data_IF_922779211956
#
_entry.id   IF_922779211956
#
_cell.length_a   1.000
_cell.length_b   1.000
_cell.length_c   1.000
_cell.angle_alpha   90.00
_cell.angle_beta   90.00
_cell.angle_gamma   90.00
#
_symmetry.space_group_name_H-M   'P 1'
#
loop_
_entity.id
_entity.type
_entity.pdbx_description
1 polymer ?
#
# COMPACT_ATOMS: atom_id res chain seq x y z
N UNK A 1 0.20 -8.11 11.24
CA UNK A 1 0.78 -7.72 10.26
C UNK A 1 2.48 -6.76 10.94
N UNK A 2 3.28 -7.52 10.09
CA UNK A 2 4.76 -7.01 10.59
C UNK A 2 5.28 -5.76 9.59
N UNK A 3 5.06 -4.47 9.58
CA UNK A 3 5.27 -3.06 8.90
C UNK A 3 6.57 -3.23 9.03
N UNK A 4 7.62 -3.51 9.76
CA UNK A 4 9.05 -3.91 10.04
C UNK A 4 9.53 -4.48 8.28
N UNK A 5 9.21 -5.57 8.34
CA UNK A 5 9.77 -6.58 7.03
C UNK A 5 8.88 -6.57 6.17
N UNK A 6 8.62 -6.37 5.36
CA UNK A 6 7.63 -6.28 4.32
C UNK A 6 7.61 -7.36 3.03
N UNK A 7 7.41 -8.43 3.16
CA UNK A 7 7.26 -9.51 1.58
C UNK A 7 6.14 -9.41 1.13
N UNK A 8 6.05 -8.45 0.29
CA UNK A 8 4.90 -7.90 -0.83
C UNK A 8 4.43 -9.01 -1.18
N UNK A 9 5.17 -10.38 -1.63
CA UNK A 9 4.46 -11.63 -2.63
C UNK A 9 4.06 -12.57 -1.53
N UNK A 10 3.94 -12.39 -0.41
CA UNK A 10 3.49 -12.92 0.79
C UNK A 10 2.03 -12.45 0.83
N UNK A 11 1.85 -10.85 0.89
CA UNK A 11 0.94 -9.76 0.66
C UNK A 11 -0.26 -10.20 -0.18
N UNK A 12 0.04 -10.24 -0.96
CA UNK A 12 -0.50 -10.96 -2.73
C UNK A 12 -1.12 -11.83 -2.53
N UNK A 13 -0.44 -12.80 -2.19
CA UNK A 13 -0.85 -13.92 -2.16
C UNK A 13 -2.34 -14.22 -0.86
N UNK A 14 -1.95 -13.07 0.18
CA UNK A 14 -2.98 -12.99 1.11
C UNK A 14 -4.26 -13.10 0.23
N UNK A 15 -4.01 -11.20 -0.16
CA UNK A 15 -5.32 -10.54 -0.69
C UNK A 15 -5.92 -11.70 -1.90
N UNK A 16 -5.37 -12.39 -2.59
CA UNK A 16 -5.52 -13.46 -3.76
C UNK A 16 -6.64 -14.43 -3.16
N UNK A 17 -6.20 -14.91 -2.18
CA UNK A 17 -6.96 -16.19 -1.33
C UNK A 17 -7.98 -15.40 -0.22
N UNK A 18 -7.56 -14.08 0.27
CA UNK A 18 -9.49 -13.56 0.60
C UNK A 18 -10.58 -13.24 -0.33
N UNK A 19 -9.83 -12.81 -1.25
CA UNK A 19 -10.54 -12.15 -2.64
C UNK A 19 -11.48 -13.34 -3.38
N UNK A 20 -10.69 -14.30 -3.20
CA UNK A 20 -11.08 -15.70 -4.19
C UNK A 20 -11.27 -15.06 -5.57
N UNK A 21 -9.79 -14.68 -6.05
CA UNK A 21 -9.97 -14.50 -7.06
C UNK A 21 -9.21 -15.77 -8.05
N UNK A 22 -9.88 -16.38 -9.19
CA UNK A 22 -9.02 -17.22 -9.79
C UNK A 22 -7.79 -17.22 -10.42
N UNK A 23 -6.65 -18.20 -10.54
CA UNK A 23 -5.78 -18.15 -11.03
C UNK A 23 -5.69 -17.49 -12.26
N UNK A 24 -6.98 -18.37 -13.23
CA UNK A 24 -7.00 -17.72 -14.27
C UNK A 24 -7.47 -16.34 -14.93
N UNK A 25 -8.04 -16.00 -14.30
CA UNK A 25 -8.29 -14.30 -14.42
C UNK A 25 -7.00 -13.39 -13.81
N UNK A 26 -5.98 -13.98 -12.93
CA UNK A 26 -4.54 -12.99 -12.84
C UNK A 26 -3.96 -13.55 -14.24
N UNK A 27 -4.03 -14.73 -14.38
CA UNK A 27 -3.02 -14.71 -15.55
C UNK A 27 -3.71 -14.19 -17.10
N UNK A 28 -4.78 -13.79 -17.16
CA UNK A 28 -5.46 -13.25 -18.09
C UNK A 28 -4.93 -11.72 -18.13
N UNK A 29 -5.03 -11.36 -16.79
CA UNK A 29 -5.31 -9.92 -16.92
C UNK A 29 -3.64 -9.51 -16.77
N UNK A 30 -2.41 -10.17 -16.34
CA UNK A 30 -1.14 -9.95 -16.40
C UNK A 30 -0.47 -10.33 -17.78
N UNK A 31 -1.68 -11.65 -18.76
CA UNK A 31 -1.14 -12.11 -19.67
C UNK A 31 0.22 -12.80 -19.81
N UNK A 32 0.51 -13.69 -18.51
CA UNK A 32 1.70 -14.55 -18.31
C UNK A 32 1.13 -15.85 -17.81
N UNK A 33 1.96 -16.67 -17.51
CA UNK A 33 1.91 -18.15 -16.93
C UNK A 33 1.57 -18.18 -15.47
N UNK A 34 0.63 -19.08 -14.70
CA UNK A 34 0.90 -19.59 -13.81
C UNK A 34 2.18 -19.89 -12.53
N UNK A 35 3.34 -19.97 -13.59
CA UNK A 35 4.77 -19.90 -12.52
C UNK A 35 5.24 -18.38 -13.02
N UNK A 36 4.85 -17.52 -13.79
CA UNK A 36 5.23 -16.13 -13.18
C UNK A 36 4.61 -15.31 -12.22
N UNK A 37 3.55 -16.02 -12.07
CA UNK A 37 2.64 -15.11 -11.06
C UNK A 37 3.10 -16.32 -9.86
N UNK A 38 3.58 -17.46 -9.63
CA UNK A 38 4.02 -17.95 -8.66
C UNK A 38 5.50 -17.40 -7.94
N UNK A 39 6.37 -16.82 -9.10
CA UNK A 39 7.42 -15.75 -8.75
C UNK A 39 7.05 -14.49 -8.38
N UNK A 40 6.00 -14.08 -8.72
CA UNK A 40 5.66 -12.84 -8.12
C UNK A 40 5.25 -12.87 -6.45
N UNK A 41 4.63 -14.23 -6.28
CA UNK A 41 4.13 -14.61 -5.36
C UNK A 41 5.36 -14.59 -4.20
N UNK A 42 6.08 -15.49 -4.45
CA UNK A 42 7.58 -15.85 -4.19
C UNK A 42 8.62 -14.51 -3.50
N UNK A 43 8.43 -13.59 -4.43
CA UNK A 43 9.37 -12.49 -4.51
C UNK A 43 8.84 -11.10 -3.62
N UNK A 44 10.54 -11.33 -2.30
CA UNK A 44 10.19 -10.24 -1.38
C UNK A 44 9.64 -8.76 -1.63
N UNK A 45 10.09 -8.10 -2.87
CA UNK A 45 9.52 -7.40 -3.67
C UNK A 45 9.48 -6.87 -5.08
N UNK A 46 8.60 -6.21 -5.45
CA UNK A 46 8.75 -6.33 -7.15
C UNK A 46 8.71 -4.85 -7.30
N UNK A 47 8.54 -4.37 -8.59
CA UNK A 47 8.79 -3.28 -9.18
C UNK A 47 7.48 -2.60 -8.77
N UNK A 48 6.97 -1.26 -8.76
CA UNK A 48 6.29 -0.51 -8.67
C UNK A 48 4.95 -0.40 -9.76
N UNK A 49 5.52 -0.59 -11.14
CA UNK A 49 4.38 -0.83 -12.25
C UNK A 49 3.54 -2.52 -12.02
N UNK A 50 4.47 -3.46 -11.85
CA UNK A 50 3.73 -4.53 -11.70
C UNK A 50 3.15 -4.67 -10.12
N UNK A 51 3.42 -3.73 -9.42
CA UNK A 51 2.71 -3.65 -8.01
C UNK A 51 0.99 -2.70 -7.93
N UNK A 52 1.99 -1.24 -8.96
CA UNK A 52 -0.01 -1.08 -9.04
C UNK A 52 -0.85 -1.73 -10.34
N UNK A 53 -0.41 -2.55 -10.89
CA UNK A 53 -1.43 -3.54 -11.71
C UNK A 53 -2.07 -4.26 -10.82
N UNK A 54 -1.69 -5.14 -9.53
CA UNK A 54 -1.75 -5.89 -8.65
C UNK A 54 -3.03 -4.90 -7.61
N UNK A 55 -2.52 -3.72 -7.38
CA UNK A 55 -3.90 -2.71 -6.85
C UNK A 55 -4.89 -2.85 -7.44
N UNK A 56 -4.95 -2.64 -8.89
CA UNK A 56 -5.76 -2.43 -9.81
C UNK A 56 -6.99 -4.01 -9.71
N UNK A 57 -5.86 -4.75 -9.98
CA UNK A 57 -6.81 -6.66 -10.20
C UNK A 57 -7.50 -6.42 -8.95
N UNK A 58 -7.07 -6.22 -7.50
CA UNK A 58 -7.91 -6.87 -6.27
C UNK A 58 -8.42 -5.67 -6.37
N UNK A 59 -8.33 -4.35 -6.27
CA UNK A 59 -8.75 -3.34 -5.94
C UNK A 59 -8.35 -3.34 -4.14
N UNK A 60 -7.57 -3.11 -3.92
CA UNK A 60 -6.33 -2.75 -2.93
C UNK A 60 -4.75 -2.43 -3.12
N UNK A 61 -4.99 -1.59 -2.20
CA UNK A 61 -4.05 -0.42 -2.13
C UNK A 61 -2.78 -0.57 -1.14
N UNK A 62 -1.56 -1.56 -1.85
CA UNK A 62 -0.77 -2.26 -1.66
C UNK A 62 0.30 -1.37 -1.09
N UNK A 63 0.12 -0.05 -1.92
CA UNK A 63 1.07 0.94 -1.33
C UNK A 63 1.18 1.93 0.15
N UNK A 64 -0.38 1.49 0.52
CA UNK A 64 -0.30 1.64 1.76
C UNK A 64 0.53 1.07 2.70
N UNK A 65 1.13 0.11 2.28
CA UNK A 65 1.53 -1.00 3.63
C UNK A 65 2.74 -0.36 3.69
N UNK A 66 3.26 0.36 2.44
CA UNK A 66 4.34 0.87 2.23
C UNK A 66 4.41 2.13 3.25
N UNK A 67 3.34 2.73 2.94
CA UNK A 67 3.11 4.67 3.44
C UNK A 67 3.22 4.30 4.88
N UNK A 68 2.66 3.09 5.72
CA UNK A 68 2.29 2.90 7.35
C UNK A 68 3.89 2.86 7.43
N UNK A 69 4.82 1.86 7.03
CA UNK A 69 6.16 1.42 7.13
C UNK A 69 6.71 2.92 7.44
N UNK A 70 6.62 4.02 6.44
CA UNK A 70 7.63 5.38 6.71
C UNK A 70 6.97 5.58 7.81
N UNK A 71 5.42 5.80 8.17
CA UNK A 71 5.31 6.59 9.32
C UNK A 71 5.75 5.98 10.70
N UNK A 72 5.90 4.13 10.24
CA UNK A 72 6.53 3.95 11.84
C UNK A 72 8.21 3.59 11.69
N UNK A 73 8.52 3.62 11.06
CA UNK A 73 10.09 2.85 10.85
C UNK A 73 10.81 4.19 10.25
N UNK A 74 10.45 5.17 9.63
CA UNK A 74 11.21 6.18 8.70
C UNK A 74 11.62 6.84 10.34
N UNK A 75 13.31 7.46 9.69
CA UNK A 75 14.32 8.42 10.81
C UNK A 75 13.39 9.83 10.88
N UNK A 76 13.11 10.49 12.01
CA UNK A 76 12.70 11.87 12.34
C UNK A 76 13.37 12.17 11.76
N UNK A 77 13.60 13.70 10.82
CA UNK A 77 14.12 14.26 10.21
C UNK A 77 14.50 15.42 11.03
N UNK A 78 15.45 16.25 11.33
CA UNK A 78 15.88 17.33 12.45
C UNK A 78 16.41 17.93 10.93
N UNK A 79 16.47 17.68 9.58
CA UNK A 79 17.13 18.68 8.59
C UNK A 79 15.73 19.14 8.44
N UNK A 80 14.40 18.86 8.10
CA UNK A 80 13.32 19.27 7.82
C UNK A 80 13.03 20.73 7.79
N UNK A 81 13.97 21.75 9.17
CA UNK A 81 13.45 22.96 9.34
C UNK A 81 14.26 23.58 8.42
N UNK A 82 15.59 23.07 7.84
CA UNK A 82 16.44 23.62 7.12
C UNK A 82 16.29 23.88 5.48
N UNK A 83 15.51 23.41 4.88
CA UNK A 83 14.75 23.12 4.59
C UNK A 83 13.49 24.06 3.97
N UNK A 84 12.83 25.11 4.46
CA UNK A 84 11.73 25.89 4.34
C UNK A 84 12.36 26.98 3.50
N UNK A 85 13.47 27.22 2.95
CA UNK A 85 13.59 28.52 1.70
C UNK A 85 13.41 27.96 0.45
N UNK A 86 12.83 26.84 0.28
CA UNK A 86 12.69 26.37 -1.07
C UNK A 86 11.46 25.40 -1.18
N UNK A 87 10.42 25.73 -2.16
CA UNK A 87 9.60 24.85 -2.97
C UNK A 87 10.21 23.73 -3.19
N UNK A 88 9.87 22.35 -2.78
CA UNK A 88 10.14 21.15 -3.12
C UNK A 88 9.28 20.78 -4.38
N UNK A 89 9.81 20.66 -5.06
CA UNK A 89 8.94 20.45 -6.83
C UNK A 89 8.02 18.93 -6.51
N UNK A 90 8.59 18.17 -5.78
CA UNK A 90 7.92 17.17 -5.24
C UNK A 90 7.36 16.59 -4.42
N UNK A 91 6.44 15.70 -3.68
CA UNK A 91 5.82 16.21 -2.52
C UNK A 91 7.08 15.74 -1.85
N UNK A 92 6.95 15.85 -0.22
CA UNK A 92 8.24 15.89 1.18
C UNK A 92 7.26 15.06 1.57
N UNK A 93 8.15 13.74 2.07
CA UNK A 93 6.96 12.92 3.01
C UNK A 93 7.93 13.73 4.22
N UNK A 94 6.39 13.90 5.21
CA UNK A 94 6.83 14.54 6.49
C UNK A 94 6.11 13.37 7.14
N UNK A 95 6.67 12.29 8.59
CA UNK A 95 5.95 12.07 9.32
C UNK A 95 4.74 12.52 9.88
N UNK A 96 4.67 13.46 10.44
CA UNK A 96 3.69 14.38 11.26
C UNK A 96 2.89 14.37 10.27
N UNK A 97 2.55 14.68 9.23
CA UNK A 97 1.84 15.31 8.17
C UNK A 97 1.16 13.63 7.58
N UNK A 98 1.52 12.48 7.61
CA UNK A 98 1.05 11.32 7.22
C UNK A 98 0.56 10.75 8.08
N UNK A 99 0.71 10.83 9.33
CA UNK A 99 0.10 10.38 10.87
C UNK A 99 -0.96 11.25 11.02
N UNK A 100 -1.40 12.33 10.90
CA UNK A 100 -2.02 13.44 10.71
C UNK A 100 -3.53 12.79 9.51
N UNK A 101 -2.91 12.38 8.62
CA UNK A 101 -4.15 11.91 7.29
C UNK A 101 -4.68 11.07 7.39
N UNK A 102 -3.78 9.71 8.65
CA UNK A 102 -3.93 8.53 8.34
C UNK A 102 -5.13 8.65 9.76
N UNK A 103 -5.11 9.34 10.21
CA UNK A 103 -5.57 9.34 11.44
C UNK A 103 -7.22 9.93 11.11
N UNK A 104 -7.03 10.73 10.28
CA UNK A 104 -8.40 11.43 9.73
C UNK A 104 -9.05 11.02 8.64
N UNK A 105 -8.41 9.84 8.14
CA UNK A 105 -8.65 8.89 7.41
C UNK A 105 -9.61 7.99 8.13
N UNK A 106 -8.91 7.45 9.06
CA UNK A 106 -10.15 6.41 9.61
C UNK A 106 -10.78 7.18 10.39
N UNK A 107 -10.91 8.41 11.18
CA UNK A 107 -12.35 9.12 11.87
C UNK A 107 -13.38 9.35 10.80
N UNK A 108 -12.78 9.51 9.41
CA UNK A 108 -13.95 9.40 8.15
C UNK A 108 -14.39 8.35 8.25
N UNK A 109 -13.75 7.00 8.10
CA UNK A 109 -14.67 5.62 8.00
C UNK A 109 -15.14 5.78 8.90
N UNK A 110 -14.81 5.82 10.44
CA UNK A 110 -15.65 5.38 11.44
C UNK A 110 -17.24 6.26 10.78
N UNK A 111 -17.01 7.32 11.15
CA UNK A 111 -18.46 8.12 10.45
C UNK A 111 -19.11 7.67 9.38
N UNK A 112 -18.23 7.31 8.64
CA UNK A 112 -19.40 6.57 7.10
C UNK A 112 -20.15 5.24 7.83
N UNK A 113 -19.14 4.35 8.49
CA UNK A 113 -20.09 3.11 9.08
C UNK A 113 -20.86 3.58 10.32
N UNK A 114 -21.13 4.90 10.53
CA UNK A 114 -22.34 5.38 11.69
C UNK A 114 -23.06 5.77 10.60
N UNK A 115 -23.13 6.26 9.83
CA UNK A 115 -23.85 6.96 8.78
C UNK A 115 -24.95 6.10 8.36
N UNK A 116 -23.91 4.64 7.71
CA UNK A 116 -24.58 3.53 6.97
C UNK A 116 -25.78 2.91 8.14
N UNK A 117 -25.43 2.73 9.68
CA UNK A 117 -25.96 1.76 10.24
C UNK A 117 -26.88 2.82 10.81
N UNK A 118 -27.03 4.30 11.05
CA UNK A 118 -28.38 4.67 10.73
C UNK A 118 -29.58 4.90 9.77
N UNK A 119 -29.24 4.30 8.77
CA UNK A 119 -30.55 3.69 7.64
C UNK A 119 -30.90 2.03 7.72
#
# INVERSE_FOLDING_TARGET
MNFKSIHIGILINQAVTESGTEMSRICNFFKCSTDDISEMMNAKSIDTETLLKWCKLLEYDFFRIYTQHLILYAPTSAKAENTKKQKPVLPRFSKNIYTKEVIDFILQQIQNKEMTNVQ
#
